data_IF_062011080982
#
_entry.id   IF_062011080982
#
_cell.length_a   1.000
_cell.length_b   1.000
_cell.length_c   1.000
_cell.angle_alpha   90.00
_cell.angle_beta   90.00
_cell.angle_gamma   90.00
#
_symmetry.space_group_name_H-M   'P 1'
#
loop_
_entity.id
_entity.type
_entity.pdbx_description
1 polymer ?
#
# COMPACT_ATOMS: atom_id res chain seq x y z
N UNK A 1 13.35 59.04 -15.86
CA UNK A 1 12.97 58.23 -14.91
C UNK A 1 11.85 56.90 -15.38
N UNK A 2 12.47 55.89 -16.02
CA UNK A 2 11.60 54.64 -16.33
C UNK A 2 11.38 54.05 -15.08
N UNK A 3 10.01 53.34 -14.99
CA UNK A 3 9.09 52.73 -13.82
C UNK A 3 9.79 51.44 -13.80
N UNK A 4 10.47 51.04 -12.67
CA UNK A 4 11.06 49.68 -12.59
C UNK A 4 9.75 48.50 -12.52
N UNK A 5 10.08 47.59 -13.63
CA UNK A 5 9.11 46.50 -13.61
C UNK A 5 9.57 45.97 -12.23
N UNK A 6 8.02 46.12 -11.61
CA UNK A 6 8.45 44.95 -10.47
C UNK A 6 8.51 43.61 -10.76
N UNK A 7 9.53 42.54 -10.60
CA UNK A 7 9.47 41.22 -10.81
C UNK A 7 8.72 40.35 -10.07
N UNK A 8 7.13 40.46 -10.01
CA UNK A 8 6.40 39.40 -9.18
C UNK A 8 6.77 38.16 -9.79
N UNK A 9 7.76 38.03 -8.47
CA UNK A 9 8.35 36.34 -8.19
C UNK A 9 7.42 35.81 -7.95
N UNK A 10 5.89 35.45 -8.97
CA UNK A 10 4.99 34.61 -8.62
C UNK A 10 5.30 33.30 -8.24
N UNK A 11 4.53 33.74 -6.76
CA UNK A 11 4.16 31.82 -6.00
C UNK A 11 3.66 31.15 -6.69
N UNK A 12 3.66 30.97 -7.88
CA UNK A 12 3.83 30.02 -8.72
C UNK A 12 5.17 28.99 -8.58
N UNK A 13 5.82 28.66 -7.69
CA UNK A 13 6.94 27.85 -7.49
C UNK A 13 6.44 26.91 -7.65
N UNK A 14 7.27 26.06 -8.20
CA UNK A 14 7.30 24.95 -8.34
C UNK A 14 6.74 23.69 -7.19
N UNK A 15 5.34 23.65 -7.80
CA UNK A 15 4.56 22.55 -6.83
C UNK A 15 5.53 21.24 -6.88
N UNK A 16 6.08 20.76 -6.00
CA UNK A 16 6.54 19.46 -6.04
C UNK A 16 6.12 18.63 -5.67
N UNK A 17 4.94 17.80 -6.24
CA UNK A 17 3.90 16.71 -5.83
C UNK A 17 4.10 15.87 -4.79
N UNK A 18 5.86 15.57 -5.43
CA UNK A 18 6.66 14.31 -4.78
C UNK A 18 6.52 15.20 -3.07
N UNK A 19 7.55 16.48 -3.55
CA UNK A 19 8.12 17.20 -2.10
C UNK A 19 6.23 17.45 -0.73
N UNK A 20 5.60 17.50 -1.39
CA UNK A 20 4.36 17.97 -0.32
C UNK A 20 4.28 16.80 -0.13
N UNK A 21 3.80 15.41 -0.93
CA UNK A 21 3.41 14.12 -0.44
C UNK A 21 4.82 13.48 0.64
N UNK A 22 5.89 13.95 0.66
CA UNK A 22 6.86 12.82 1.47
C UNK A 22 6.32 13.77 3.15
N UNK A 23 5.95 14.72 2.76
CA UNK A 23 6.39 15.88 4.36
C UNK A 23 4.92 15.68 4.70
N UNK A 24 4.18 15.31 3.65
CA UNK A 24 2.83 15.41 4.42
C UNK A 24 2.71 13.95 5.22
N UNK A 25 3.46 13.03 4.95
CA UNK A 25 3.19 11.50 5.90
C UNK A 25 2.74 11.51 7.02
N UNK A 26 2.41 10.86 7.71
CA UNK A 26 1.68 10.95 8.92
C UNK A 26 3.61 10.02 9.80
N UNK A 27 4.24 9.17 8.64
CA UNK A 27 5.45 8.62 9.34
C UNK A 27 6.45 9.77 8.51
N UNK A 28 7.60 10.83 9.61
CA UNK A 28 7.71 11.28 9.09
C UNK A 28 9.15 10.98 8.22
N UNK A 29 9.44 11.26 7.13
CA UNK A 29 10.83 11.21 6.78
C UNK A 29 12.10 11.83 7.26
N UNK A 30 13.27 10.96 7.34
CA UNK A 30 14.53 11.14 8.37
C UNK A 30 15.83 11.33 7.47
N UNK A 31 16.69 11.75 8.70
CA UNK A 31 17.61 11.30 8.25
C UNK A 31 18.04 9.74 7.95
N UNK A 32 19.18 9.01 7.20
CA UNK A 32 19.29 7.89 6.91
C UNK A 32 19.96 7.37 8.01
N UNK A 33 21.43 7.87 8.40
CA UNK A 33 22.31 7.08 9.28
C UNK A 33 21.40 7.46 10.78
N UNK A 34 20.96 8.43 11.80
CA UNK A 34 20.33 9.06 12.33
C UNK A 34 19.30 9.71 12.99
N UNK A 35 18.52 9.06 12.22
CA UNK A 35 16.44 9.31 12.22
C UNK A 35 16.04 8.30 12.93
N UNK A 36 15.49 8.99 13.85
CA UNK A 36 14.25 8.22 14.42
C UNK A 36 12.52 8.29 14.31
N UNK A 37 11.96 7.32 14.94
CA UNK A 37 10.59 7.25 14.52
C UNK A 37 9.94 7.90 13.14
N UNK A 38 10.56 7.27 12.06
CA UNK A 38 10.77 7.52 11.18
C UNK A 38 10.85 6.83 9.53
N UNK A 39 11.23 7.43 8.69
CA UNK A 39 11.79 6.60 7.37
C UNK A 39 12.25 7.10 6.63
N UNK A 40 13.06 6.69 6.02
CA UNK A 40 14.14 7.31 4.81
C UNK A 40 14.06 5.71 3.56
N UNK A 41 15.07 6.53 2.89
CA UNK A 41 15.45 5.51 1.40
C UNK A 41 16.64 5.13 1.75
N UNK A 42 17.22 3.69 1.87
CA UNK A 42 18.44 3.64 1.57
C UNK A 42 19.15 3.12 0.61
N UNK A 43 20.15 3.17 0.35
CA UNK A 43 20.89 2.78 -1.25
C UNK A 43 20.65 1.17 -1.81
N UNK A 44 20.05 1.27 -2.98
CA UNK A 44 19.71 -0.13 -3.65
C UNK A 44 20.97 -0.86 -3.65
N UNK A 45 22.12 -0.68 -3.69
CA UNK A 45 23.33 -1.96 -3.43
C UNK A 45 23.68 -2.00 -2.44
N UNK A 46 22.81 -1.80 -1.06
CA UNK A 46 22.83 -2.72 0.08
C UNK A 46 22.20 -3.76 0.41
N UNK A 47 21.00 -4.16 -0.91
CA UNK A 47 20.35 -4.94 -1.54
C UNK A 47 20.99 -6.18 -2.45
N UNK A 48 21.30 -7.67 -2.22
CA UNK A 48 21.79 -8.46 -2.94
C UNK A 48 20.48 -9.30 -3.56
N UNK A 49 20.68 -9.17 -4.84
CA UNK A 49 19.53 -9.19 -5.80
C UNK A 49 20.51 -10.37 -7.01
N UNK A 50 19.36 -11.14 -7.95
CA UNK A 50 19.59 -12.37 -8.40
C UNK A 50 20.45 -11.43 -10.19
N UNK A 51 21.60 -11.80 -10.13
CA UNK A 51 22.23 -11.19 -11.17
C UNK A 51 22.36 -11.78 -12.66
N UNK A 52 22.88 -11.27 -14.02
CA UNK A 52 22.59 -11.37 -14.81
C UNK A 52 22.66 -13.11 -15.20
N UNK A 53 24.00 -13.67 -14.95
CA UNK A 53 23.68 -14.97 -14.73
C UNK A 53 23.20 -16.06 -14.15
N UNK A 54 22.27 -15.76 -13.09
CA UNK A 54 22.22 -16.20 -11.66
C UNK A 54 21.08 -17.71 -12.01
N UNK A 55 20.23 -17.70 -13.52
CA UNK A 55 20.00 -18.92 -13.59
C UNK A 55 20.43 -19.88 -14.65
N UNK A 56 21.60 -19.12 -14.78
CA UNK A 56 22.18 -19.82 -16.12
C UNK A 56 23.48 -20.67 -15.03
N UNK A 57 24.47 -20.09 -14.68
CA UNK A 57 25.93 -20.58 -14.41
C UNK A 57 25.95 -20.54 -13.24
N UNK A 58 26.08 -19.55 -11.86
CA UNK A 58 26.58 -19.72 -10.54
C UNK A 58 25.86 -18.94 -9.36
N UNK A 59 24.84 -19.13 -10.01
CA UNK A 59 23.44 -18.67 -8.84
C UNK A 59 23.99 -17.27 -8.29
N UNK A 60 24.82 -16.50 -9.36
CA UNK A 60 25.33 -15.35 -8.37
C UNK A 60 24.77 -14.13 -8.21
N UNK A 61 24.52 -13.03 -6.96
CA UNK A 61 24.24 -12.46 -6.75
C UNK A 61 24.76 -11.33 -6.10
N UNK A 62 23.86 -9.93 -7.05
CA UNK A 62 25.16 -8.73 -6.94
C UNK A 62 24.00 -7.81 -6.55
N UNK A 63 24.56 -6.50 -6.04
CA UNK A 63 23.97 -5.32 -5.87
C UNK A 63 23.19 -4.77 -6.67
N UNK A 64 21.98 -4.24 -5.87
CA UNK A 64 21.00 -4.07 -6.48
C UNK A 64 20.72 -2.84 -7.81
N UNK A 65 21.90 -2.02 -7.43
CA UNK A 65 21.98 -0.51 -8.04
C UNK A 65 20.52 0.17 -7.57
N UNK A 66 20.27 1.46 -8.08
CA UNK A 66 19.32 2.20 -8.00
C UNK A 66 17.50 0.98 -8.39
N UNK A 67 16.83 1.79 -7.18
CA UNK A 67 15.71 1.43 -7.58
C UNK A 67 14.86 1.79 -9.28
N UNK A 68 13.66 1.32 -9.73
CA UNK A 68 13.06 1.44 -10.09
C UNK A 68 12.37 2.74 -10.31
N UNK A 69 11.56 3.18 -9.17
CA UNK A 69 10.13 3.97 -9.05
C UNK A 69 11.33 5.06 -7.65
N UNK A 70 10.94 6.24 -7.82
CA UNK A 70 10.98 7.18 -6.51
C UNK A 70 10.14 7.13 -5.55
N UNK A 71 10.52 6.98 -4.20
CA UNK A 71 9.57 7.02 -2.79
C UNK A 71 8.71 8.26 -3.03
N UNK A 72 7.38 8.44 -3.17
CA UNK A 72 6.65 9.13 -2.74
C UNK A 72 6.23 9.71 -1.61
N UNK A 73 6.35 8.92 -0.69
CA UNK A 73 5.68 8.67 1.21
C UNK A 73 5.77 7.11 1.90
N UNK A 74 5.70 7.62 3.08
CA UNK A 74 5.16 6.69 4.14
C UNK A 74 4.39 7.03 4.81
N UNK A 75 3.24 5.84 4.92
CA UNK A 75 2.08 6.32 6.34
C UNK A 75 2.15 5.48 7.28
N UNK A 76 1.83 5.76 8.40
CA UNK A 76 1.70 4.54 9.48
C UNK A 76 0.56 5.01 10.07
N UNK A 77 -0.93 4.19 9.54
CA UNK A 77 -1.78 4.47 9.94
C UNK A 77 -2.39 3.33 11.01
N UNK A 78 -3.76 3.86 11.60
CA UNK A 78 -3.95 2.97 12.57
C UNK A 78 -5.97 3.46 12.54
N UNK A 79 -6.78 2.43 12.52
CA UNK A 79 -8.21 2.19 12.26
C UNK A 79 -8.96 1.02 12.56
N UNK A 80 -10.18 1.19 12.94
CA UNK A 80 -10.70 0.14 13.79
C UNK A 80 -11.51 -1.08 12.65
N UNK A 81 -10.95 -0.67 11.89
CA UNK A 81 -11.49 -1.99 10.40
C UNK A 81 -9.65 -1.86 9.86
N UNK A 82 -10.07 -3.05 8.86
CA UNK A 82 -8.88 -2.67 7.63
C UNK A 82 -8.97 -2.05 6.98
N UNK A 83 -7.96 -1.42 6.39
CA UNK A 83 -8.00 0.12 5.13
C UNK A 83 -7.75 -0.58 3.98
N UNK A 84 -8.38 -1.48 3.00
CA UNK A 84 -8.35 -1.44 1.67
C UNK A 84 -8.16 -0.18 0.89
N UNK A 85 -7.18 -0.62 -0.24
CA UNK A 85 -7.17 0.23 -1.56
C UNK A 85 -7.33 1.97 -1.24
N UNK A 86 -5.85 1.93 -0.18
CA UNK A 86 -5.79 3.49 0.22
C UNK A 86 -5.87 4.17 -0.76
N UNK A 87 -5.18 4.25 -2.18
CA UNK A 87 -5.34 5.46 -3.09
C UNK A 87 -6.43 5.42 -3.93
N UNK A 88 -7.55 4.64 -3.54
CA UNK A 88 -8.70 5.45 -4.32
C UNK A 88 -9.86 6.35 -3.13
N UNK A 89 -8.95 6.28 -2.20
CA UNK A 89 -9.73 7.05 -1.06
C UNK A 89 -9.48 8.30 -1.48
N UNK A 90 -10.54 9.75 -1.40
CA UNK A 90 -10.83 10.81 -1.62
C UNK A 90 -10.16 11.82 -0.82
N UNK A 91 -9.27 10.98 0.12
CA UNK A 91 -8.94 11.64 1.28
C UNK A 91 -7.12 11.55 1.38
N UNK A 92 -7.32 10.48 0.25
CA UNK A 92 -5.68 10.21 0.13
C UNK A 92 -4.65 11.10 -0.31
N UNK A 93 -3.57 11.74 0.29
CA UNK A 93 -2.78 12.85 -0.11
C UNK A 93 -1.65 12.47 -1.05
N UNK A 94 -1.25 11.44 -1.24
CA UNK A 94 -0.74 11.06 -2.42
C UNK A 94 -1.41 11.73 -3.53
N UNK A 95 -2.23 10.63 -3.73
CA UNK A 95 -3.46 11.44 -4.82
C UNK A 95 -3.73 13.06 -4.95
N UNK A 96 -4.25 13.27 -3.75
CA UNK A 96 -4.51 14.47 -3.93
C UNK A 96 -3.55 15.72 -4.03
N UNK A 97 -2.03 15.57 -3.68
CA UNK A 97 -0.83 15.90 -4.06
C UNK A 97 -0.93 15.90 -5.58
N UNK A 98 -0.82 14.56 -5.95
CA UNK A 98 -0.19 14.42 -7.74
C UNK A 98 -1.53 15.52 -8.34
N UNK A 99 -2.83 15.17 -8.13
CA UNK A 99 -4.09 15.68 -8.65
C UNK A 99 -3.80 17.47 -8.98
N UNK A 100 -2.89 18.02 -8.04
CA UNK A 100 -2.90 19.24 -7.90
C UNK A 100 -1.87 19.57 -8.85
N UNK A 101 -1.27 18.87 -9.11
CA UNK A 101 -0.14 18.83 -10.51
C UNK A 101 -0.81 18.45 -11.93
N UNK A 102 -1.45 17.55 -11.61
CA UNK A 102 -2.42 17.21 -12.83
C UNK A 102 -2.75 18.40 -13.33
N UNK A 103 -3.82 18.80 -12.83
CA UNK A 103 -5.00 20.27 -12.97
C UNK A 103 -3.65 21.75 -13.37
N UNK A 104 -2.30 21.40 -13.03
CA UNK A 104 -1.68 22.16 -13.44
C UNK A 104 -0.98 21.92 -15.56
N UNK A 105 -1.20 20.80 -15.52
CA UNK A 105 -0.71 20.17 -16.47
C UNK A 105 0.76 19.46 -16.52
N UNK A 106 0.97 19.11 -15.36
CA UNK A 106 2.49 18.64 -14.68
C UNK A 106 2.13 17.22 -14.59
N UNK A 107 3.08 16.22 -14.50
CA UNK A 107 3.32 14.76 -13.99
C UNK A 107 2.11 14.22 -14.60
N UNK A 108 1.64 14.30 -16.09
CA UNK A 108 0.26 13.39 -16.56
C UNK A 108 0.59 11.82 -16.83
N UNK A 109 1.74 11.79 -16.86
CA UNK A 109 2.61 10.16 -16.94
C UNK A 109 2.69 9.57 -15.72
N UNK A 110 2.99 10.44 -14.50
CA UNK A 110 3.38 9.51 -12.90
C UNK A 110 2.33 8.11 -12.92
N UNK A 111 2.83 7.52 -12.70
CA UNK A 111 2.21 5.99 -12.29
C UNK A 111 2.76 5.96 -11.26
N UNK A 112 1.39 5.32 -10.00
CA UNK A 112 2.09 5.55 -8.28
C UNK A 112 2.12 3.79 -8.17
N UNK A 113 2.83 3.48 -7.12
CA UNK A 113 2.84 1.91 -6.72
C UNK A 113 2.90 2.19 -5.56
N UNK A 114 1.95 1.40 -4.18
CA UNK A 114 1.41 0.92 -3.06
C UNK A 114 1.56 -0.24 -2.69
N UNK A 115 2.39 -0.30 -1.81
CA UNK A 115 2.38 -1.59 -0.67
C UNK A 115 1.83 -1.03 0.82
N UNK A 116 0.59 -1.82 0.87
CA UNK A 116 0.30 -1.37 2.04
C UNK A 116 0.54 -3.06 3.01
N UNK A 117 1.08 -2.74 4.37
CA UNK A 117 1.57 -4.07 5.07
C UNK A 117 0.42 -3.55 5.74
N UNK A 118 -0.76 -4.54 6.08
CA UNK A 118 -2.06 -4.97 6.83
C UNK A 118 -1.44 -5.50 7.71
N UNK A 119 -1.92 -4.92 9.24
CA UNK A 119 -1.47 -5.66 10.46
C UNK A 119 -2.92 -5.98 11.35
N UNK A 120 -3.41 -7.09 11.30
CA UNK A 120 -4.29 -7.39 12.30
C UNK A 120 -4.15 -7.01 13.96
N UNK A 121 -5.28 -6.37 14.46
CA UNK A 121 -4.89 -6.67 16.17
C UNK A 121 -6.24 -5.98 16.41
N UNK A 122 -5.98 -5.45 17.80
CA UNK A 122 -7.13 -4.60 18.77
C UNK A 122 -7.66 -3.43 17.78
N UNK A 123 -6.59 -2.91 17.37
CA UNK A 123 -6.56 -1.88 16.17
C UNK A 123 -5.66 -2.00 14.77
N UNK A 124 -6.27 -1.94 14.08
CA UNK A 124 -5.65 -2.80 12.29
C UNK A 124 -4.55 -1.59 12.33
N UNK A 125 -3.54 -2.03 11.64
CA UNK A 125 -2.76 -0.80 11.44
C UNK A 125 -1.79 -1.13 9.77
N UNK A 126 -1.67 -0.40 9.32
CA UNK A 126 -1.38 0.08 7.79
C UNK A 126 -0.21 0.86 7.66
N UNK A 127 1.24 -0.08 7.55
CA UNK A 127 2.10 0.51 6.85
C UNK A 127 2.14 0.56 5.30
N UNK A 128 1.86 1.44 4.88
CA UNK A 128 1.78 2.03 3.20
C UNK A 128 2.92 2.70 2.60
N UNK A 129 3.53 2.22 1.84
CA UNK A 129 4.30 2.45 0.86
C UNK A 129 4.61 3.36 -0.34
N UNK A 130 4.55 4.52 -0.59
CA UNK A 130 4.20 5.00 -2.01
C UNK A 130 5.35 5.41 -2.77
N UNK A 131 5.80 4.78 -3.97
CA UNK A 131 6.67 4.86 -4.95
C UNK A 131 5.86 5.47 -6.40
N UNK A 132 6.79 6.15 -6.95
CA UNK A 132 6.43 6.83 -8.19
C UNK A 132 6.99 6.83 -9.25
N UNK A 133 6.91 6.98 -10.26
CA UNK A 133 7.01 7.19 -12.26
C UNK A 133 7.69 9.15 -11.99
N UNK A 134 8.97 9.10 -12.88
CA UNK A 134 9.12 10.27 -13.31
C UNK A 134 8.57 10.24 -14.79
N UNK A 135 9.03 9.27 -15.56
CA UNK A 135 9.24 8.79 -16.73
C UNK A 135 7.85 7.55 -16.87
N UNK A 136 7.69 7.62 -17.98
CA UNK A 136 6.99 6.28 -18.60
C UNK A 136 7.19 4.99 -18.52
N UNK A 137 6.45 4.36 -17.72
CA UNK A 137 6.85 2.79 -17.89
C UNK A 137 7.41 1.84 -19.03
N UNK A 138 8.36 1.41 -19.06
CA UNK A 138 8.86 0.98 -20.08
C UNK A 138 8.03 -0.11 -21.33
N UNK A 139 7.19 -0.04 -22.01
CA UNK A 139 6.27 -1.41 -22.75
C UNK A 139 7.22 -2.91 -22.61
N UNK A 140 6.33 -3.65 -22.40
CA UNK A 140 7.52 -5.28 -21.97
C UNK A 140 8.33 -5.17 -21.11
N UNK A 141 8.69 -4.06 -19.95
CA UNK A 141 9.22 -4.24 -18.91
C UNK A 141 8.50 -5.40 -18.11
N UNK A 142 9.00 -6.18 -17.23
CA UNK A 142 8.35 -6.86 -16.46
C UNK A 142 8.11 -6.37 -15.74
N UNK A 143 8.07 -4.94 -15.01
CA UNK A 143 6.88 -4.44 -14.08
C UNK A 143 5.45 -3.80 -14.39
N UNK A 144 6.12 -3.96 -15.67
CA UNK A 144 5.08 -3.08 -16.97
C UNK A 144 4.02 -4.62 -16.74
N UNK A 145 4.57 -5.66 -17.33
CA UNK A 145 3.68 -6.62 -17.31
C UNK A 145 3.50 -7.29 -15.99
N UNK A 146 3.51 -6.74 -14.54
CA UNK A 146 3.13 -6.90 -13.18
C UNK A 146 2.14 -6.74 -13.27
N UNK A 147 2.29 -4.87 -13.54
CA UNK A 147 1.37 -4.39 -13.74
C UNK A 147 0.09 -4.75 -14.33
N UNK A 148 0.35 -4.94 -15.38
CA UNK A 148 -1.32 -5.43 -16.71
C UNK A 148 -1.45 -7.10 -16.37
N UNK A 149 -0.69 -7.82 -16.01
CA UNK A 149 -0.86 -9.26 -15.13
C UNK A 149 -2.18 -9.69 -14.65
N UNK A 150 -2.19 -11.01 -14.20
CA UNK A 150 -3.24 -11.21 -13.39
C UNK A 150 -2.43 -11.32 -11.95
N UNK A 151 -3.35 -11.87 -11.28
CA UNK A 151 -3.34 -12.36 -9.19
C UNK A 151 -2.43 -13.50 -9.45
N UNK A 152 -2.40 -14.68 -10.45
CA UNK A 152 -1.77 -15.72 -10.55
C UNK A 152 -0.23 -14.99 -10.65
N UNK A 153 -0.24 -14.34 -11.82
CA UNK A 153 1.35 -13.97 -11.98
C UNK A 153 1.70 -13.10 -10.82
N UNK A 154 0.96 -12.07 -10.53
CA UNK A 154 1.44 -11.21 -9.03
C UNK A 154 1.94 -11.84 -8.07
N UNK A 155 0.70 -13.18 -7.39
CA UNK A 155 1.01 -13.62 -6.45
C UNK A 155 2.52 -14.54 -6.58
N UNK A 156 2.78 -15.03 -8.00
CA UNK A 156 3.82 -16.13 -8.16
C UNK A 156 5.49 -15.09 -7.65
N UNK A 157 4.87 -13.79 -8.00
CA UNK A 157 6.51 -12.92 -8.36
C UNK A 157 6.67 -11.98 -7.72
N UNK A 158 5.44 -11.53 -6.90
CA UNK A 158 5.78 -10.15 -6.15
C UNK A 158 7.05 -10.41 -4.32
N UNK A 159 7.81 -10.09 -4.53
CA UNK A 159 9.01 -10.56 -3.21
C UNK A 159 9.32 -9.24 -2.69
N UNK A 160 9.25 -8.97 -1.30
CA UNK A 160 10.30 -8.56 -0.22
C UNK A 160 11.70 -9.03 -0.09
N UNK A 161 12.93 -8.29 0.35
CA UNK A 161 14.06 -8.49 0.55
C UNK A 161 14.08 -7.45 1.74
N UNK A 162 15.08 -8.20 3.20
CA UNK A 162 14.61 -7.35 4.26
C UNK A 162 15.91 -7.22 4.84
N UNK A 163 16.88 -6.18 5.53
CA UNK A 163 17.99 -6.75 6.32
C UNK A 163 17.48 -5.75 7.43
N UNK A 164 17.86 -6.60 8.88
CA UNK A 164 18.09 -5.59 9.94
C UNK A 164 19.49 -4.74 9.76
N UNK A 165 19.04 -3.39 9.82
CA UNK A 165 20.29 -2.67 10.34
C UNK A 165 21.01 -2.07 11.41
N UNK A 166 19.71 -2.61 12.27
CA UNK A 166 19.74 -2.07 13.81
C UNK A 166 19.03 -3.30 14.58
N UNK A 167 18.97 -4.02 15.71
CA UNK A 167 18.22 -4.39 16.80
C UNK A 167 18.80 -5.90 17.19
N UNK A 168 18.19 -6.57 18.27
CA UNK A 168 18.81 -7.32 19.13
C UNK A 168 18.49 -8.61 17.83
N UNK A 169 19.69 -9.76 18.45
CA UNK A 169 20.04 -10.62 17.48
C UNK A 169 18.94 -11.36 17.19
N UNK A 170 18.01 -11.63 18.14
CA UNK A 170 16.88 -12.15 18.08
C UNK A 170 15.52 -11.76 16.79
N UNK A 171 15.49 -10.44 16.35
CA UNK A 171 15.00 -9.54 15.63
C UNK A 171 15.70 -9.98 14.33
N UNK A 172 17.30 -9.85 14.72
CA UNK A 172 17.90 -10.38 13.31
C UNK A 172 17.78 -12.09 12.67
N UNK A 173 18.13 -12.77 13.93
CA UNK A 173 17.54 -14.25 13.54
C UNK A 173 16.21 -14.58 12.92
N UNK A 174 15.38 -14.00 13.34
CA UNK A 174 14.00 -14.04 12.77
C UNK A 174 13.56 -13.77 11.48
N UNK A 175 14.21 -12.37 10.91
CA UNK A 175 13.98 -12.17 9.78
C UNK A 175 15.02 -12.43 8.96
N UNK A 176 16.07 -12.50 9.47
CA UNK A 176 17.02 -13.14 8.84
C UNK A 176 16.76 -13.87 7.68
N UNK A 177 16.33 -15.16 8.45
CA UNK A 177 15.43 -16.57 8.09
C UNK A 177 14.41 -16.41 7.23
N UNK A 178 14.11 -15.38 6.92
CA UNK A 178 13.38 -14.36 6.05
C UNK A 178 13.74 -13.45 4.88
N UNK A 179 14.90 -13.32 5.33
CA UNK A 179 15.33 -12.03 4.50
C UNK A 179 15.20 -12.03 3.18
N UNK A 180 14.52 -12.95 2.39
CA UNK A 180 13.50 -12.65 1.31
C UNK A 180 12.65 -13.73 1.16
N UNK A 181 11.36 -12.81 0.76
CA UNK A 181 10.32 -13.48 0.76
C UNK A 181 9.39 -13.55 -0.93
N UNK A 182 9.03 -14.46 -0.76
CA UNK A 182 8.23 -14.44 -2.18
C UNK A 182 6.26 -13.90 -1.19
N UNK A 183 6.11 -12.76 -1.02
CA UNK A 183 4.83 -12.42 -0.09
C UNK A 183 3.84 -12.74 -0.92
N UNK A 184 3.51 -12.90 -1.96
CA UNK A 184 2.36 -13.20 -3.17
C UNK A 184 2.08 -14.73 -2.56
N UNK A 185 3.64 -15.29 -2.47
CA UNK A 185 3.13 -17.18 -2.27
C UNK A 185 2.88 -17.26 -0.43
N UNK A 186 3.41 -16.32 0.06
CA UNK A 186 3.21 -16.50 1.98
C UNK A 186 2.24 -15.92 2.37
N UNK A 187 1.49 -14.94 1.54
CA UNK A 187 0.78 -14.18 2.01
C UNK A 187 -0.96 -14.01 1.10
N UNK A 188 -1.97 -13.82 1.99
CA UNK A 188 -2.95 -13.32 1.04
C UNK A 188 -2.40 -11.76 0.26
N UNK A 189 -2.47 -11.60 -0.91
CA UNK A 189 -2.18 -10.08 -0.92
C UNK A 189 -4.33 -10.10 -2.60
N UNK A 190 -3.95 -8.84 -1.91
CA UNK A 190 -5.08 -8.03 -2.57
C UNK A 190 -4.36 -7.00 -3.58
N UNK A 191 -4.48 -7.00 -4.76
CA UNK A 191 -4.50 -5.96 -5.92
C UNK A 191 -5.25 -5.07 -6.62
N UNK A 192 -5.35 -3.35 -6.29
CA UNK A 192 -6.32 -2.65 -6.78
C UNK A 192 -5.55 -1.78 -7.86
N UNK A 193 -6.22 -1.93 -8.77
CA UNK A 193 -5.21 -1.12 -9.88
C UNK A 193 -6.55 0.17 -10.71
N UNK A 194 -6.26 1.06 -10.79
CA UNK A 194 -6.88 2.44 -11.14
C UNK A 194 -6.23 3.03 -12.13
N UNK A 195 -6.41 3.97 -12.89
CA UNK A 195 -5.94 4.75 -14.32
C UNK A 195 -4.13 4.89 -14.03
N UNK A 196 -3.74 5.54 -12.99
CA UNK A 196 -2.75 5.87 -12.72
C UNK A 196 -2.35 5.07 -11.67
N UNK A 197 -2.40 3.98 -11.10
CA UNK A 197 -1.95 3.26 -9.99
C UNK A 197 -1.92 1.86 -9.78
N UNK A 198 -1.04 1.27 -9.07
CA UNK A 198 -1.30 -0.27 -8.54
C UNK A 198 -1.02 -0.30 -7.04
N UNK A 199 -1.69 -0.88 -5.78
CA UNK A 199 -1.30 -0.81 -4.67
C UNK A 199 -1.88 -2.27 -4.43
N UNK A 200 -1.06 -3.03 -3.81
CA UNK A 200 -1.47 -4.08 -3.31
C UNK A 200 -1.36 -4.02 -1.53
N UNK A 201 -2.38 -4.67 -0.92
CA UNK A 201 -2.63 -4.76 0.12
C UNK A 201 -2.19 -6.33 0.52
N UNK A 202 -1.36 -6.41 1.46
CA UNK A 202 -0.44 -7.61 1.99
C UNK A 202 -1.00 -8.07 3.51
N UNK A 203 -1.59 -8.58 4.01
CA UNK A 203 -2.38 -8.98 5.06
C UNK A 203 -1.04 -10.18 5.63
N UNK A 204 -0.75 -9.45 6.80
CA UNK A 204 -0.06 -9.86 7.97
C UNK A 204 -0.85 -11.30 8.17
N UNK A 205 -1.49 -11.07 8.52
CA UNK A 205 -2.52 -11.92 9.51
C UNK A 205 -2.83 -13.19 8.75
N UNK A 206 -2.91 -13.38 7.64
CA UNK A 206 -3.16 -14.63 6.78
C UNK A 206 -2.16 -15.59 7.09
N UNK A 207 -1.10 -15.35 7.66
CA UNK A 207 0.19 -16.14 8.28
C UNK A 207 1.12 -16.42 9.40
N UNK A 208 0.58 -17.07 10.07
CA UNK A 208 1.31 -17.20 11.71
C UNK A 208 2.92 -17.16 11.59
N UNK A 209 3.39 -17.43 10.62
CA UNK A 209 4.67 -17.05 10.71
C UNK A 209 4.84 -15.96 10.89
N UNK A 210 4.68 -14.82 9.90
CA UNK A 210 4.51 -13.93 9.72
C UNK A 210 3.73 -12.95 11.01
N UNK A 211 3.04 -13.33 11.22
CA UNK A 211 2.49 -12.47 12.23
C UNK A 211 2.92 -12.94 13.65
N UNK A 212 4.00 -14.02 14.19
CA UNK A 212 4.76 -14.16 15.25
C UNK A 212 6.63 -12.99 14.93
N UNK A 213 6.81 -12.74 13.49
CA UNK A 213 7.86 -12.09 13.03
C UNK A 213 7.45 -10.67 13.25
N UNK A 214 6.59 -10.08 12.50
CA UNK A 214 6.26 -8.80 13.22
C UNK A 214 5.65 -8.49 14.81
N UNK A 215 5.10 -9.11 15.37
CA UNK A 215 5.22 -9.16 16.62
C UNK A 215 6.40 -9.03 17.62
N UNK A 216 7.24 -9.68 17.18
CA UNK A 216 8.28 -9.97 17.18
C UNK A 216 9.44 -9.00 17.44
N UNK A 217 9.38 -8.15 16.01
CA UNK A 217 10.16 -7.21 15.41
C UNK A 217 9.37 -5.39 16.26
N UNK A 218 7.84 -6.03 16.82
CA UNK A 218 6.95 -4.47 17.17
C UNK A 218 7.48 -4.92 18.57
N UNK A 219 7.54 -5.93 19.38
CA UNK A 219 8.07 -6.17 20.67
C UNK A 219 9.65 -4.83 21.58
N UNK A 220 10.35 -4.67 20.04
CA UNK A 220 11.71 -3.91 19.62
C UNK A 220 11.49 -3.31 18.85
N UNK A 221 10.74 -2.10 18.51
CA UNK A 221 10.52 -1.71 17.24
C UNK A 221 10.63 -0.25 17.32
N UNK A 222 11.17 0.52 18.69
CA UNK A 222 11.97 1.57 19.05
C UNK A 222 13.50 1.23 18.85
N UNK A 223 13.63 0.43 19.01
CA UNK A 223 15.30 0.06 19.23
C UNK A 223 15.61 -0.64 17.47
N UNK A 224 14.68 -1.04 16.82
CA UNK A 224 15.00 -1.53 15.56
C UNK A 224 14.93 -0.43 14.54
N UNK A 225 15.98 -1.29 13.33
CA UNK A 225 15.95 0.04 12.21
C UNK A 225 15.85 -1.43 10.81
N UNK A 226 15.14 -1.22 9.85
CA UNK A 226 14.88 -2.42 9.07
C UNK A 226 14.87 -1.94 7.52
N UNK A 227 15.88 -2.15 6.38
CA UNK A 227 16.03 -1.98 5.78
C UNK A 227 14.35 -3.00 4.51
N UNK A 228 13.78 -2.68 4.04
CA UNK A 228 12.64 -3.33 3.35
C UNK A 228 12.80 -3.07 1.34
N UNK A 229 13.06 -3.88 0.70
CA UNK A 229 12.92 -3.73 -0.93
C UNK A 229 11.81 -4.40 -1.36
N UNK A 230 11.45 -3.84 -1.94
CA UNK A 230 10.17 -4.41 -2.85
C UNK A 230 10.45 -5.09 -4.46
N UNK A 231 10.36 -5.75 -4.61
CA UNK A 231 10.63 -6.21 -6.40
C UNK A 231 9.96 -7.24 -6.86
N UNK A 232 10.15 -7.57 -8.19
CA UNK A 232 8.83 -8.25 -9.17
C UNK A 232 10.16 -9.39 -9.29
N UNK A 233 10.52 -10.50 -9.42
CA UNK A 233 11.12 -11.94 -8.80
C UNK A 233 11.11 -12.34 -10.16
N UNK A 234 12.89 -12.13 -10.45
CA UNK A 234 12.87 -12.77 -12.31
C UNK A 234 12.67 -13.90 -12.19
N UNK A 235 11.74 -15.19 -13.48
CA UNK A 235 12.07 -15.80 -13.56
C UNK A 235 12.89 -17.02 -14.39
N UNK A 236 13.07 -16.27 -15.69
CA UNK A 236 13.65 -15.70 -17.09
C UNK A 236 15.12 -15.24 -17.03
N UNK A 237 15.43 -15.48 -18.15
CA UNK A 237 16.78 -14.70 -18.36
C UNK A 237 16.92 -12.97 -18.85
N UNK A 238 15.76 -13.10 -19.91
CA UNK A 238 15.36 -11.32 -20.22
C UNK A 238 14.73 -11.24 -19.15
N UNK A 239 14.16 -11.20 -18.11
CA UNK A 239 14.35 -10.14 -16.96
C UNK A 239 15.34 -10.42 -15.90
N UNK A 240 16.45 -10.35 -16.28
CA UNK A 240 17.74 -10.08 -15.45
C UNK A 240 18.45 -9.34 -15.91
N UNK A 241 19.37 -8.50 -15.12
CA UNK A 241 19.37 -8.42 -13.35
C UNK A 241 18.06 -8.36 -12.78
N UNK A 242 17.58 -8.88 -11.73
CA UNK A 242 17.13 -8.45 -10.72
C UNK A 242 16.94 -6.69 -9.91
N UNK A 243 16.22 -5.73 -10.11
CA UNK A 243 15.82 -4.66 -9.95
C UNK A 243 14.82 -4.22 -8.94
N UNK A 244 15.07 -3.90 -7.42
CA UNK A 244 14.11 -3.23 -6.74
C UNK A 244 13.48 -2.12 -7.38
N UNK A 245 11.85 -2.34 -7.00
CA UNK A 245 10.71 -1.57 -7.43
C UNK A 245 10.93 0.01 -6.19
N UNK A 246 11.59 0.01 -5.10
CA UNK A 246 11.45 0.69 -4.42
C UNK A 246 12.20 0.14 -3.15
N UNK A 247 13.07 0.85 -2.38
CA UNK A 247 13.80 0.63 -1.13
C UNK A 247 13.21 1.38 0.33
N UNK A 248 12.68 1.12 1.22
CA UNK A 248 12.59 2.06 2.62
C UNK A 248 13.59 1.44 3.83
N UNK A 249 13.76 2.37 4.65
CA UNK A 249 13.98 1.99 6.34
C UNK A 249 13.20 2.71 6.81
N UNK A 250 12.62 1.82 7.67
CA UNK A 250 12.04 2.31 9.02
C UNK A 250 13.01 2.38 10.14
N UNK A 251 12.91 3.38 10.68
CA UNK A 251 13.97 3.74 11.74
C UNK A 251 13.66 4.00 13.55
N UNK A 252 13.46 3.11 14.04
CA UNK A 252 12.91 3.31 15.47
C UNK A 252 11.69 3.63 15.81
N UNK A 253 10.00 2.98 14.57
CA UNK A 253 9.04 3.46 14.85
C UNK A 253 8.44 3.16 16.38
N UNK A 254 7.53 3.78 16.03
CA UNK A 254 6.62 4.07 17.49
C UNK A 254 5.45 3.53 16.74
N UNK A 255 5.00 2.54 17.90
CA UNK A 255 3.25 2.17 17.73
C UNK A 255 2.44 3.37 18.41
N UNK A 256 2.69 4.17 18.80
CA UNK A 256 1.25 4.87 19.27
C UNK A 256 1.81 6.29 18.28
N UNK A 257 2.43 6.56 17.28
CA UNK A 257 2.50 7.59 16.74
C UNK A 257 1.86 7.36 15.20
N UNK A 258 0.78 6.12 15.44
CA UNK A 258 0.11 5.64 13.77
C UNK A 258 -0.89 7.08 13.85
N UNK A 259 -1.33 7.40 12.80
CA UNK A 259 -2.44 8.36 12.55
C UNK A 259 -3.70 7.88 12.46
N UNK A 260 -4.66 8.18 12.67
CA UNK A 260 -5.90 7.68 13.04
C UNK A 260 -6.80 8.02 11.73
N UNK A 261 -7.18 6.53 11.18
CA UNK A 261 -7.95 6.92 9.86
C UNK A 261 -9.38 6.76 10.21
N UNK A 262 -10.41 7.36 10.53
CA UNK A 262 -11.92 7.06 9.88
C UNK A 262 -12.12 5.87 8.57
N UNK A 263 -12.30 4.66 9.13
CA UNK A 263 -12.79 4.01 8.26
C UNK A 263 -14.69 4.09 8.09
N UNK A 264 -14.24 4.23 6.43
CA UNK A 264 -15.73 4.76 5.81
C UNK A 264 -16.50 3.69 6.07
N UNK A 265 -16.67 2.58 6.25
CA UNK A 265 -17.40 1.18 5.78
C UNK A 265 -18.53 1.27 7.16
N UNK A 266 -19.16 2.40 8.13
CA UNK A 266 -20.22 2.60 8.72
C UNK A 266 -21.33 3.64 8.40
N UNK A 267 -21.41 4.23 6.77
CA UNK A 267 -22.64 4.88 6.43
C UNK A 267 -23.20 4.46 5.35
N UNK A 268 -23.57 2.96 5.07
CA UNK A 268 -24.31 2.65 4.50
C UNK A 268 -25.23 1.55 4.54
N UNK A 269 -26.48 1.69 5.57
CA UNK A 269 -27.40 0.67 6.08
C UNK A 269 -28.31 1.57 6.91
N UNK A 270 -28.65 2.50 6.25
CA UNK A 270 -29.56 3.26 7.24
C UNK A 270 -30.80 2.26 6.84
N UNK A 271 -31.62 1.47 6.96
CA UNK A 271 -32.78 0.96 6.99
C UNK A 271 -33.56 2.17 6.66
N UNK A 272 -34.24 2.50 5.99
CA UNK A 272 -35.15 3.22 5.44
C UNK A 272 -36.94 2.56 5.88
N UNK A 273 -37.08 3.28 6.72
CA UNK A 273 -38.15 1.97 7.59
C UNK A 273 -39.06 3.02 6.70
N UNK A 274 -39.93 2.06 5.72
CA UNK A 274 -40.94 2.15 5.22
C UNK A 274 -41.93 2.38 5.88
N UNK A 275 -42.69 3.09 6.48
CA UNK A 275 -43.85 3.15 7.18
C UNK A 275 -45.06 2.88 6.53
N UNK A 276 -45.49 1.87 6.44
CA UNK A 276 -46.94 1.15 5.93
C UNK A 276 -47.89 2.24 6.79
N UNK A 277 -48.41 3.44 6.17
CA UNK A 277 -50.13 3.96 6.61
C UNK A 277 -50.74 2.87 6.58
N UNK A 278 -51.29 2.28 7.54
CA UNK A 278 -52.80 1.68 7.57
C UNK A 278 -53.68 2.30 6.99
N UNK A 279 -54.68 2.32 5.82
CA UNK A 279 -55.38 2.80 5.80
C UNK A 279 -56.88 2.45 6.49
N UNK A 280 -57.18 3.04 7.13
CA UNK A 280 -58.65 2.60 8.10
C UNK A 280 -59.95 2.53 7.18
N UNK A 281 -59.95 1.79 6.43
CA UNK A 281 -61.26 0.83 5.84
C UNK A 281 -62.48 1.11 6.96
N UNK A 282 -63.77 1.25 7.31
CA UNK A 282 -64.57 1.31 8.33
C UNK A 282 -65.48 0.77 7.40
N UNK A 283 -66.43 -0.36 7.21
CA UNK A 283 -67.33 -0.81 6.72
C UNK A 283 -67.73 -2.12 7.71
N UNK A 284 -68.69 -1.97 7.84
CA UNK A 284 -69.31 -3.01 9.34
C UNK A 284 -70.84 -3.54 8.46
N UNK A 285 -70.85 -4.98 9.24
CA UNK A 285 -72.11 -5.30 8.99
C UNK A 285 -72.70 -5.98 7.54
N UNK A 286 -72.76 -7.54 7.09
CA UNK A 286 -73.54 -8.05 7.60
C UNK A 286 -73.86 -9.69 7.12
N UNK A 287 -74.27 -10.67 7.45
CA UNK A 287 -74.58 -11.91 7.35
C UNK A 287 -73.60 -12.81 6.03
N UNK A 288 -73.78 -14.17 6.45
CA UNK A 288 -74.52 -15.19 6.65
C UNK A 288 -73.79 -16.36 7.14
N UNK A 289 -74.15 -17.24 7.90
CA UNK A 289 -73.34 -19.03 7.61
C UNK A 289 -74.35 -20.22 6.82
N UNK A 290 -73.18 -21.04 7.17
CA UNK A 290 -74.14 -22.27 6.22
C UNK A 290 -74.04 -22.51 4.61
N UNK A 291 -73.64 -23.32 4.48
CA UNK A 291 -72.83 -24.81 4.18
C UNK A 291 -72.88 -25.82 3.36
N UNK A 292 -72.72 -26.41 3.41
CA UNK A 292 -72.98 -27.69 2.81
C UNK A 292 -71.47 -28.60 1.71
N UNK A 293 -70.78 -29.48 2.12
CA UNK A 293 -70.06 -30.09 1.46
C UNK A 293 -70.54 -31.24 0.85
N UNK A 294 -70.77 -31.03 -0.78
CA UNK A 294 -71.59 -32.67 -1.69
C UNK A 294 -70.17 -34.07 -1.84
N UNK A 295 -70.91 -35.09 -1.46
CA UNK A 295 -70.24 -36.23 -1.45
C UNK A 295 -70.81 -37.17 -2.61
N UNK A 296 -70.19 -37.81 -3.27
CA UNK A 296 -70.58 -38.48 -4.44
C UNK A 296 -71.50 -39.33 -5.25
N UNK A 297 -70.60 -39.22 -6.39
CA UNK A 297 -71.34 -39.35 -7.67
C UNK A 297 -70.94 -39.47 -9.02
#
# INVERSE_FOLDING_TARGET
>A
MCPTTKHLTTEEEKINWREEAINGGSLKHVDLLTGTNGWASPPGDLFTLRGKNFLTKNKQKTPSGDWLLKPAGVDWLRSVNKLDNILARGDNRIQNSLNKAHKLGKNLKTFIFAVNLQVPGRDNHSAVFYYSTDEPIPVDSLFYRFIHGDDNFRNQRFKIVNRIVKGPWMVKAAVGNHAACLLGKALTCNYYRGDNYLEIDVDIGSSTIASAILHLAFKYVTAVSIDMGFLVEAVNEEELPERLLGAVRIAHMEMTSAFFVESTAARGLGLSKVNHCHGNGNVSRSGDGGGVLDKEG
#
